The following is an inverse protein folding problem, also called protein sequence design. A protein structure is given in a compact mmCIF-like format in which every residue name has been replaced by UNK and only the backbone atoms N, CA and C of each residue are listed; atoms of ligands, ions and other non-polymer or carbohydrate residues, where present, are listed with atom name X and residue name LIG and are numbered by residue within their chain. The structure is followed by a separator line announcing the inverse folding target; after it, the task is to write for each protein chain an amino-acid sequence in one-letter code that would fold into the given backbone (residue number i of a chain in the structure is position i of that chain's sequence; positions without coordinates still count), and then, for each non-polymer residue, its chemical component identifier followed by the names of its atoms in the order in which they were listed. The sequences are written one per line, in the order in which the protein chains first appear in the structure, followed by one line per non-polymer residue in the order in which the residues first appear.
data_IF_541543330094
#
_entry.id   IF_541543330094
#
_cell.length_a   1.000
_cell.length_b   1.000
_cell.length_c   1.000
_cell.angle_alpha   90.00
_cell.angle_beta   90.00
_cell.angle_gamma   90.00
#
_symmetry.space_group_name_H-M   'P 1'
#
loop_
_entity.id
_entity.type
_entity.pdbx_description
1 polymer ?
#
# COMPACT_ATOMS: atom_id res chain seq x y z
N UNK A 1 1.72 24.53 19.60
CA UNK A 1 2.69 22.90 20.10
C UNK A 1 1.19 22.14 19.98
N UNK A 2 0.78 21.44 19.47
CA UNK A 2 -0.50 20.27 20.04
C UNK A 2 0.40 19.14 20.42
N UNK A 3 0.34 18.74 21.95
CA UNK A 3 0.67 17.82 22.31
C UNK A 3 0.78 16.25 21.70
N UNK A 4 -0.61 16.17 20.93
CA UNK A 4 -1.66 15.47 20.49
C UNK A 4 -1.32 15.46 19.00
N UNK A 5 -0.31 16.02 18.87
CA UNK A 5 -0.14 15.94 17.13
C UNK A 5 0.85 14.96 16.94
N UNK A 6 0.45 14.35 15.54
CA UNK A 6 0.71 12.88 15.34
C UNK A 6 2.07 13.59 14.50
N UNK A 7 3.19 12.64 14.74
CA UNK A 7 4.72 12.37 13.84
C UNK A 7 4.12 11.81 12.75
N UNK A 8 4.81 12.20 11.86
CA UNK A 8 4.36 11.58 10.60
C UNK A 8 6.30 11.54 10.05
N UNK A 9 7.54 11.46 10.65
CA UNK A 9 8.79 11.04 11.30
C UNK A 9 9.33 12.11 11.99
N UNK A 10 10.44 11.01 12.54
CA UNK A 10 11.23 11.64 13.33
C UNK A 10 12.65 13.00 13.36
N UNK A 11 12.27 12.34 11.63
CA UNK A 11 13.33 13.78 10.95
C UNK A 11 12.30 15.13 10.70
N UNK A 12 11.47 14.95 11.26
CA UNK A 12 10.02 16.09 10.73
C UNK A 12 9.43 16.67 12.15
N UNK A 13 9.80 16.88 13.15
CA UNK A 13 9.35 17.04 14.87
C UNK A 13 8.70 18.26 14.59
N UNK A 14 7.28 18.30 15.28
CA UNK A 14 6.26 19.03 15.18
C UNK A 14 7.00 21.02 16.13
N UNK A 15 8.12 20.30 16.62
CA UNK A 15 8.59 21.74 17.08
C UNK A 15 8.99 22.52 15.92
N UNK A 16 9.23 21.86 14.78
CA UNK A 16 10.08 22.97 13.84
C UNK A 16 8.97 23.43 12.78
N UNK A 17 8.32 24.25 12.41
CA UNK A 17 7.31 25.01 11.81
C UNK A 17 7.50 24.24 10.22
N UNK A 18 8.93 24.16 9.76
CA UNK A 18 9.34 24.43 8.08
C UNK A 18 10.68 22.98 8.28
N UNK A 19 10.35 22.79 7.25
CA UNK A 19 11.42 21.52 7.56
C UNK A 19 12.06 21.77 5.98
N UNK A 20 13.11 21.18 5.78
CA UNK A 20 14.10 21.18 4.51
C UNK A 20 14.12 20.13 3.43
N UNK A 21 14.41 20.09 2.38
CA UNK A 21 14.15 19.47 1.12
C UNK A 21 15.09 18.18 1.98
N UNK A 22 16.03 18.26 2.71
CA UNK A 22 16.98 16.86 3.05
C UNK A 22 16.08 15.80 4.07
N UNK A 23 15.02 16.94 4.83
CA UNK A 23 13.96 15.63 5.42
C UNK A 23 13.12 15.09 4.79
N UNK A 24 12.29 16.13 3.75
CA UNK A 24 11.21 16.31 3.62
C UNK A 24 10.84 15.16 2.21
N UNK A 25 12.36 15.54 0.77
CA UNK A 25 12.15 14.56 0.18
C UNK A 25 12.61 12.94 0.51
N UNK A 26 13.42 12.68 1.16
CA UNK A 26 13.54 11.00 1.52
C UNK A 26 12.26 10.77 2.36
N UNK A 27 11.11 11.03 3.06
CA UNK A 27 10.35 11.13 3.42
C UNK A 27 9.43 10.37 2.60
N UNK A 28 9.20 11.75 1.58
CA UNK A 28 8.25 11.22 0.32
C UNK A 28 8.40 10.29 -0.43
N UNK A 29 10.13 10.03 -0.92
CA UNK A 29 10.03 9.26 -1.38
C UNK A 29 9.94 7.57 -1.06
N UNK A 30 9.87 7.48 0.66
CA UNK A 30 9.92 6.15 1.35
C UNK A 30 8.28 5.46 1.25
N UNK A 31 7.52 6.69 1.08
CA UNK A 31 6.39 6.20 0.39
C UNK A 31 5.75 5.28 -0.90
N UNK A 32 7.07 5.64 -1.94
CA UNK A 32 6.41 5.33 -3.31
C UNK A 32 7.35 3.86 -3.12
N UNK A 33 7.18 2.88 -4.08
CA UNK A 33 7.33 1.80 -4.27
C UNK A 33 9.38 2.31 -4.84
N UNK A 34 10.30 1.07 -3.79
CA UNK A 34 11.84 1.66 -4.37
C UNK A 34 11.97 0.57 -5.47
N UNK A 35 11.02 0.47 -6.43
CA UNK A 35 11.66 -0.32 -7.94
C UNK A 35 10.93 0.94 -8.89
N UNK A 36 11.98 1.32 -10.00
CA UNK A 36 12.23 2.11 -10.83
C UNK A 36 10.98 1.81 -11.72
N UNK A 37 10.69 0.50 -11.93
CA UNK A 37 9.87 0.10 -13.03
C UNK A 37 8.41 0.26 -12.83
N UNK A 38 7.85 0.22 -11.28
CA UNK A 38 7.01 0.60 -10.94
C UNK A 38 6.55 1.93 -11.40
N UNK A 39 7.58 2.51 -10.95
CA UNK A 39 7.57 4.13 -10.76
C UNK A 39 6.86 4.63 -11.96
N UNK A 40 8.48 4.51 -13.25
CA UNK A 40 8.37 4.43 -14.60
C UNK A 40 6.99 4.17 -14.84
N UNK A 41 6.03 2.78 -14.92
CA UNK A 41 4.93 2.54 -15.08
C UNK A 41 3.76 3.38 -14.71
N UNK A 42 4.16 3.86 -13.21
CA UNK A 42 2.51 4.89 -12.96
C UNK A 42 3.11 5.78 -13.58
N UNK A 43 4.14 6.62 -14.01
CA UNK A 43 4.71 8.12 -14.66
C UNK A 43 3.80 8.32 -15.94
N UNK A 44 3.92 6.70 -16.72
CA UNK A 44 3.38 6.72 -17.84
C UNK A 44 2.07 6.54 -17.34
N UNK A 45 1.10 5.88 -16.49
CA UNK A 45 -0.23 5.77 -16.80
C UNK A 45 -0.94 7.01 -16.20
N UNK A 46 -0.39 7.59 -15.05
CA UNK A 46 -0.95 8.88 -14.48
C UNK A 46 -0.59 10.28 -15.63
N UNK A 47 0.46 10.51 -16.57
CA UNK A 47 0.99 11.05 -17.48
C UNK A 47 2.06 12.12 -16.30
N UNK A 48 2.36 11.61 -15.15
CA UNK A 48 3.00 12.55 -14.15
C UNK A 48 4.59 12.48 -14.65
N UNK A 49 5.48 13.19 -14.57
CA UNK A 49 7.56 13.66 -14.20
C UNK A 49 6.96 12.31 -12.61
N UNK A 50 8.16 11.64 -12.95
CA UNK A 50 9.05 10.66 -11.71
C UNK A 50 10.34 11.37 -11.14
N UNK A 51 10.75 12.38 -12.08
CA UNK A 51 11.55 13.30 -11.39
C UNK A 51 11.90 13.21 -9.41
N UNK A 52 10.55 14.10 -9.63
CA UNK A 52 10.15 13.84 -7.89
C UNK A 52 9.11 13.08 -7.80
N UNK A 53 8.98 12.71 -5.84
CA UNK A 53 7.99 12.31 -5.32
C UNK A 53 6.49 13.01 -5.98
N UNK A 54 6.62 14.04 -5.62
CA UNK A 54 5.57 15.08 -5.80
C UNK A 54 4.72 14.96 -7.11
N UNK A 55 5.30 14.46 -8.34
CA UNK A 55 4.61 14.09 -9.57
C UNK A 55 3.87 12.70 -9.39
N UNK A 56 3.76 11.67 -8.61
CA UNK A 56 3.00 10.62 -8.68
C UNK A 56 2.37 11.03 -7.01
N UNK A 57 2.87 11.55 -5.83
CA UNK A 57 1.46 11.44 -4.37
C UNK A 57 0.85 12.47 -4.94
N UNK A 58 0.54 13.79 -6.04
CA UNK A 58 -0.44 13.83 -6.54
C UNK A 58 -1.22 13.41 -7.87
N UNK A 59 -0.87 12.05 -7.76
CA UNK A 59 -2.33 11.56 -8.48
C UNK A 59 -2.72 11.13 -7.46
N UNK A 60 -4.29 9.85 -7.63
CA UNK A 60 -4.85 8.80 -6.71
C UNK A 60 -3.60 7.89 -6.53
N UNK A 61 -2.82 7.53 -6.66
CA UNK A 61 -2.07 6.85 -5.56
C UNK A 61 -1.55 7.34 -4.65
N UNK A 62 -1.52 8.85 -4.16
CA UNK A 62 -1.25 9.65 -2.85
C UNK A 62 -2.46 9.42 -2.02
N UNK A 63 -3.54 8.96 -2.51
CA UNK A 63 -4.97 9.22 -1.45
C UNK A 63 -4.92 7.89 -0.69
N UNK A 64 -3.80 7.27 -0.17
CA UNK A 64 -3.76 5.80 0.64
C UNK A 64 -2.37 5.29 0.84
N UNK A 65 -1.21 6.29 1.27
CA UNK A 65 0.03 5.87 1.72
C UNK A 65 -0.34 5.40 2.96
N UNK A 66 1.03 4.88 2.88
CA UNK A 66 1.58 3.89 4.77
C UNK A 66 1.68 5.36 5.38
N UNK A 67 1.15 4.77 7.15
CA UNK A 67 1.50 5.74 8.25
C UNK A 67 -0.13 6.64 8.22
N UNK A 68 -1.35 6.10 6.90
CA UNK A 68 -2.63 7.04 7.09
C UNK A 68 -2.56 8.30 6.66
N UNK A 69 -1.43 8.36 5.33
CA UNK A 69 -0.83 10.08 4.81
C UNK A 69 -1.73 9.72 3.51
N UNK A 70 -2.45 10.97 3.61
CA UNK A 70 -3.15 10.92 1.89
C UNK A 70 -2.93 12.25 1.67
N UNK A 71 -2.48 12.88 0.08
CA UNK A 71 -2.01 13.73 -0.53
C UNK A 71 -3.53 14.52 -1.44
N UNK A 72 -3.19 15.42 -1.62
CA UNK A 72 -4.35 16.06 -2.02
C UNK A 72 -3.78 17.33 -2.64
N UNK A 73 -4.53 17.90 -3.55
CA UNK A 73 -4.66 19.50 -3.69
C UNK A 73 -5.11 20.08 -2.95
N UNK A 74 -5.11 21.75 -2.44
CA UNK A 74 -5.07 22.37 -1.58
C UNK A 74 -7.25 22.74 -1.46
N UNK A 75 -7.69 22.92 -3.25
CA UNK A 75 -9.29 22.64 -3.34
C UNK A 75 -9.74 21.56 -3.28
N UNK A 76 -8.99 20.01 -3.07
CA UNK A 76 -9.54 18.69 -2.90
C UNK A 76 -10.00 18.05 -1.52
N UNK A 77 -9.41 19.09 -0.44
CA UNK A 77 -9.23 18.74 0.59
C UNK A 77 -11.00 18.48 1.29
N UNK A 78 -11.53 18.80 0.89
CA UNK A 78 -13.51 19.05 1.26
C UNK A 78 -13.58 17.90 0.85
N UNK A 79 -13.45 17.59 -0.06
CA UNK A 79 -13.83 16.64 -1.62
C UNK A 79 -13.21 15.60 -0.76
N UNK A 80 -12.13 15.47 -0.54
CA UNK A 80 -11.19 14.05 0.13
C UNK A 80 -12.10 13.55 1.55
N UNK A 81 -12.41 13.82 2.55
CA UNK A 81 -12.48 14.17 3.50
C UNK A 81 -14.12 13.76 3.54
N UNK A 82 -15.00 14.47 2.79
CA UNK A 82 -16.37 13.97 3.02
C UNK A 82 -16.53 12.99 1.76
N UNK A 83 -15.72 12.65 0.78
CA UNK A 83 -16.07 11.67 -0.17
C UNK A 83 -16.33 10.64 0.73
N UNK A 84 -17.95 10.22 0.68
CA UNK A 84 -18.09 8.65 0.68
C UNK A 84 -16.99 7.82 0.33
N UNK A 85 -16.46 6.47 1.03
CA UNK A 85 -15.79 5.26 0.63
C UNK A 85 -16.86 4.48 0.30
N UNK A 86 -16.33 3.75 -0.63
CA UNK A 86 -17.37 2.28 -1.08
C UNK A 86 -16.10 1.25 -1.53
N UNK A 87 -16.47 0.20 -1.53
CA UNK A 87 -15.93 -1.33 -1.58
C UNK A 87 -16.08 -2.20 -2.95
N UNK A 88 -15.51 -2.07 -3.62
CA UNK A 88 -15.66 -3.49 -4.76
C UNK A 88 -15.40 -4.89 -4.67
N UNK A 89 -15.89 -5.60 -4.33
CA UNK A 89 -15.32 -6.75 -3.79
C UNK A 89 -15.75 -7.40 -4.83
N UNK A 90 -14.39 -8.50 -4.33
CA UNK A 90 -13.39 -8.88 -5.31
C UNK A 90 -14.08 -10.83 -4.80
N UNK A 91 -13.98 -11.45 -5.93
CA UNK A 91 -14.12 -12.94 -6.08
C UNK A 91 -12.89 -13.71 -5.38
N UNK A 92 -12.72 -14.77 -4.98
CA UNK A 92 -11.34 -15.44 -4.98
C UNK A 92 -10.34 -15.63 -6.24
N UNK A 93 -11.05 -15.32 -7.07
CA UNK A 93 -10.61 -15.88 -8.57
C UNK A 93 -10.10 -14.48 -8.81
N UNK A 94 -10.68 -13.68 -8.65
CA UNK A 94 -9.83 -12.18 -8.79
C UNK A 94 -8.84 -11.42 -8.33
N UNK A 95 -9.10 -12.26 -6.77
CA UNK A 95 -8.06 -12.19 -5.98
C UNK A 95 -6.73 -12.78 -6.58
N UNK A 96 -6.96 -14.25 -6.98
CA UNK A 96 -5.62 -15.13 -7.69
C UNK A 96 -5.54 -14.42 -8.56
N UNK A 97 -6.22 -13.96 -9.42
CA UNK A 97 -5.93 -13.26 -10.84
C UNK A 97 -4.93 -12.13 -11.04
N UNK A 98 -5.36 -11.46 -9.70
CA UNK A 98 -4.29 -10.16 -9.24
C UNK A 98 -2.74 -10.28 -8.95
N UNK A 99 -3.15 -11.88 -7.90
CA UNK A 99 -1.67 -12.09 -7.87
C UNK A 99 -0.82 -13.13 -8.44
N UNK A 100 -1.22 -13.82 -8.99
CA UNK A 100 -0.69 -14.45 -10.68
C UNK A 100 0.07 -13.46 -11.66
N UNK A 101 -0.88 -12.27 -11.67
CA UNK A 101 -0.03 -10.90 -12.07
C UNK A 101 0.86 -10.38 -12.16
N UNK A 102 0.70 -9.77 -10.68
CA UNK A 102 2.25 -9.29 -9.74
C UNK A 102 2.98 -10.29 -9.49
N UNK A 103 2.86 -11.92 -9.64
CA UNK A 103 4.11 -12.57 -9.63
C UNK A 103 4.54 -13.13 -11.05
N UNK A 104 3.79 -12.71 -12.05
CA UNK A 104 4.04 -12.60 -13.83
C UNK A 104 5.24 -11.14 -13.80
N UNK A 105 4.33 -10.18 -13.64
CA UNK A 105 4.99 -8.53 -14.13
C UNK A 105 5.20 -7.93 -12.63
N UNK A 106 6.16 -7.76 -12.14
CA UNK A 106 6.57 -7.66 -10.89
C UNK A 106 5.91 -5.95 -10.86
N UNK A 107 5.62 -5.14 -11.69
CA UNK A 107 5.41 -3.82 -12.00
C UNK A 107 3.74 -3.61 -12.01
N UNK A 108 2.95 -4.68 -11.98
CA UNK A 108 1.81 -4.07 -11.98
C UNK A 108 0.63 -3.79 -10.49
N UNK A 109 1.33 -3.30 -9.69
CA UNK A 109 1.05 -3.53 -8.41
C UNK A 109 -0.52 -2.92 -8.12
N UNK A 110 -1.00 -1.96 -9.10
CA UNK A 110 -2.52 -1.32 -8.99
C UNK A 110 -3.13 -2.49 -9.56
N UNK A 111 -3.13 -3.11 -9.86
CA UNK A 111 -4.23 -4.10 -11.04
C UNK A 111 -4.49 -4.11 -12.60
N UNK A 112 -5.40 -4.75 -12.68
CA UNK A 112 -5.94 -4.16 -14.26
C UNK A 112 -6.89 -3.28 -13.92
N UNK A 113 -7.10 -1.91 -15.21
CA UNK A 113 -7.96 -1.28 -14.81
C UNK A 113 -8.02 -0.14 -14.25
N UNK A 114 -6.43 -0.19 -13.46
CA UNK A 114 -6.11 0.52 -12.67
C UNK A 114 -7.49 1.43 -11.06
N UNK A 115 -7.69 0.26 -10.50
CA UNK A 115 -8.90 0.34 -9.28
C UNK A 115 -7.58 0.76 -7.74
N UNK A 116 -6.61 0.89 -7.63
CA UNK A 116 -5.75 0.76 -6.45
C UNK A 116 -5.53 2.31 -6.50
N UNK A 117 -5.70 2.68 -4.91
CA UNK A 117 -5.28 4.10 -4.53
C UNK A 117 -4.41 4.27 -3.31
N UNK A 118 -3.31 3.33 -3.76
CA UNK A 118 -2.79 2.88 -2.37
C UNK A 118 -1.16 3.62 -2.83
N UNK A 119 0.00 3.55 -2.20
CA UNK A 119 1.46 3.76 -2.63
C UNK A 119 2.17 3.17 -0.76
N UNK A 120 2.87 2.54 -1.32
CA UNK A 120 3.46 1.64 -0.36
C UNK A 120 5.21 1.42 -0.53
N UNK A 121 6.03 1.51 0.03
CA UNK A 121 7.49 1.19 0.15
C UNK A 121 7.65 -0.09 -0.47
N UNK A 122 8.90 -0.14 -0.51
CA UNK A 122 9.84 -1.60 -1.11
C UNK A 122 10.19 -2.12 -2.14
N UNK A 123 10.48 -2.63 -2.24
CA UNK A 123 10.67 -3.32 -3.57
C UNK A 123 9.73 -4.44 -4.12
N UNK A 124 9.50 -5.45 -3.58
CA UNK A 124 8.75 -6.16 -3.56
C UNK A 124 7.66 -6.07 -4.06
N UNK A 125 6.86 -6.86 -5.33
CA UNK A 125 5.59 -6.68 -5.75
C UNK A 125 4.79 -6.99 -4.39
N UNK A 126 3.44 -6.14 -4.76
CA UNK A 126 2.56 -6.16 -3.71
C UNK A 126 1.50 -5.42 -3.99
N UNK A 127 0.15 -5.90 -3.02
CA UNK A 127 -1.25 -5.23 -3.67
C UNK A 127 -1.28 -4.71 -2.48
N UNK A 128 -2.23 -3.76 -2.11
CA UNK A 128 -3.26 -3.80 -0.96
C UNK A 128 -4.78 -4.02 -1.33
N UNK A 129 -5.28 -4.24 -0.43
CA UNK A 129 -6.83 -4.50 -0.15
C UNK A 129 -7.53 -4.63 1.59
N UNK A 130 -8.76 -4.49 0.94
CA UNK A 130 -9.54 -4.25 2.49
C UNK A 130 -10.27 -5.85 2.62
N UNK A 131 -10.19 -5.95 3.92
CA UNK A 131 -10.69 -7.50 4.19
C UNK A 131 -11.61 -6.95 5.20
N UNK A 132 -12.73 -7.60 4.88
CA UNK A 132 -14.07 -7.68 6.06
C UNK A 132 -14.09 -8.90 6.58
N UNK A 133 -14.86 -8.88 7.32
CA UNK A 133 -15.56 -10.46 7.58
C UNK A 133 -16.99 -11.21 6.85
N UNK A 134 -17.33 -12.16 6.53
CA UNK A 134 -18.63 -12.45 6.14
C UNK A 134 -19.75 -12.73 7.05
N UNK A 135 -21.01 -12.09 7.15
CA UNK A 135 -21.66 -12.61 7.85
C UNK A 135 -22.66 -14.01 7.95
N UNK A 136 -22.25 -14.91 6.86
CA UNK A 136 -22.78 -16.50 7.06
C UNK A 136 -21.65 -17.22 7.48
N UNK A 137 -20.42 -17.45 7.21
CA UNK A 137 -19.33 -18.45 7.32
C UNK A 137 -18.47 -18.06 8.24
N UNK A 138 -18.02 -17.14 8.81
CA UNK A 138 -17.01 -17.36 8.95
C UNK A 138 -15.84 -16.72 8.63
N UNK A 139 -15.86 -16.59 7.18
CA UNK A 139 -15.02 -16.14 6.31
C UNK A 139 -14.15 -14.77 6.26
N UNK A 140 -13.52 -14.54 4.56
CA UNK A 140 -13.18 -12.99 5.10
C UNK A 140 -13.34 -12.83 3.66
N UNK A 141 -14.19 -11.80 3.27
CA UNK A 141 -14.07 -10.97 1.68
C UNK A 141 -12.90 -10.00 1.78
N UNK A 142 -12.33 -10.29 0.04
CA UNK A 142 -11.67 -9.09 0.01
C UNK A 142 -12.04 -8.12 -1.05
N UNK A 143 -11.45 -7.04 -1.00
CA UNK A 143 -12.00 -5.59 -1.84
C UNK A 143 -10.82 -4.91 -2.09
N UNK A 144 -11.43 -3.95 -3.23
CA UNK A 144 -10.51 -2.79 -3.50
C UNK A 144 -11.40 -1.67 -3.10
N UNK A 145 -10.61 -0.96 -1.88
CA UNK A 145 -11.66 0.02 -1.30
C UNK A 145 -11.30 1.34 -2.74
N UNK A 146 -12.09 2.71 -2.37
CA UNK A 146 -12.31 3.49 -2.77
C UNK A 146 -12.41 4.42 -1.77
N UNK A 147 -12.27 5.97 -2.10
CA UNK A 147 -12.77 7.15 -1.50
C UNK A 147 -12.08 7.23 0.36
N UNK A 148 -12.95 7.50 0.66
CA UNK A 148 -12.20 7.71 2.74
C UNK A 148 -12.36 6.06 3.07
N UNK A 149 -12.62 4.74 2.67
CA UNK A 149 -12.40 3.66 3.09
C UNK A 149 -10.75 3.39 2.89
N UNK A 150 -10.26 2.90 3.83
CA UNK A 150 -8.68 2.73 3.50
C UNK A 150 -8.47 1.19 3.24
N UNK A 151 -7.34 0.61 2.75
CA UNK A 151 -7.30 -0.35 3.12
C UNK A 151 -6.79 -0.95 4.19
N UNK A 152 -6.34 -2.07 3.85
CA UNK A 152 -6.39 -2.81 5.80
C UNK A 152 -5.22 -3.97 5.46
N UNK A 153 -5.24 -4.48 4.57
CA UNK A 153 -4.21 -5.52 4.09
C UNK A 153 -3.15 -5.50 3.34
N UNK A 154 -1.88 -5.68 3.19
CA UNK A 154 -1.12 -5.66 2.30
C UNK A 154 -0.57 -7.19 1.89
N UNK A 155 -0.80 -7.66 0.35
CA UNK A 155 -0.68 -9.49 0.24
C UNK A 155 0.55 -8.95 -0.52
N UNK A 156 1.63 -10.01 -0.41
CA UNK A 156 2.66 -10.17 -1.11
C UNK A 156 2.81 -11.40 -1.90
N UNK A 157 2.57 -11.84 -3.09
CA UNK A 157 2.89 -13.62 -3.76
C UNK A 157 4.32 -13.68 -3.42
N UNK A 158 4.76 -14.69 -3.84
CA UNK A 158 5.63 -15.66 -3.47
C UNK A 158 6.25 -14.89 -5.33
N UNK A 159 7.65 -14.54 -4.84
CA UNK A 159 8.54 -13.86 -5.87
C UNK A 159 8.75 -15.09 -6.88
N UNK A 160 9.42 -14.52 -8.20
CA UNK A 160 9.78 -15.72 -9.35
C UNK A 160 11.12 -15.97 -8.63
N UNK A 161 11.93 -17.01 -8.82
CA UNK A 161 13.36 -17.38 -8.26
C UNK A 161 13.30 -17.71 -6.76
N UNK A 162 12.22 -17.52 -6.10
CA UNK A 162 12.25 -17.22 -4.70
C UNK A 162 10.86 -17.97 -3.97
N UNK A 163 10.30 -19.19 -4.83
CA UNK A 163 9.55 -19.58 -3.96
C UNK A 163 8.69 -19.86 -3.20
N UNK A 164 9.46 -19.80 -2.03
CA UNK A 164 8.88 -19.89 0.06
C UNK A 164 9.78 -18.45 0.64
N UNK A 165 9.40 -17.53 -0.40
CA UNK A 165 9.99 -16.05 0.20
C UNK A 165 8.74 -15.14 0.98
N UNK A 166 7.47 -15.86 0.51
CA UNK A 166 6.45 -15.05 1.56
C UNK A 166 5.85 -16.35 3.09
N UNK A 167 6.75 -17.63 3.27
CA UNK A 167 6.67 -18.28 3.88
C UNK A 167 7.94 -17.72 4.81
N UNK A 168 8.98 -17.74 4.22
CA UNK A 168 10.15 -17.16 5.16
C UNK A 168 9.90 -15.88 5.92
N UNK A 169 9.74 -14.82 5.04
CA UNK A 169 8.72 -13.20 5.91
C UNK A 169 7.85 -14.21 6.87
N UNK A 170 7.08 -14.77 6.34
CA UNK A 170 6.09 -15.04 7.65
C UNK A 170 6.48 -15.25 8.68
N UNK A 171 7.60 -16.59 8.65
CA UNK A 171 8.19 -17.37 9.83
C UNK A 171 9.42 -15.96 10.49
N UNK A 172 9.57 -15.28 9.87
CA UNK A 172 10.44 -13.97 10.37
C UNK A 172 9.57 -13.21 11.37
N UNK A 173 8.57 -13.09 10.81
CA UNK A 173 7.59 -12.08 11.28
C UNK A 173 7.32 -12.61 12.74
N UNK A 174 7.07 -14.06 12.83
CA UNK A 174 5.96 -14.41 14.03
C UNK A 174 7.21 -14.76 14.66
N UNK A 175 8.66 -14.96 14.35
CA UNK A 175 9.63 -15.41 15.32
C UNK A 175 9.74 -14.36 16.31
N UNK A 176 10.10 -12.96 15.62
CA UNK A 176 10.31 -11.29 15.56
C UNK A 176 9.25 -10.92 16.80
N UNK A 177 7.70 -11.38 16.74
CA UNK A 177 6.99 -11.02 17.56
C UNK A 177 7.22 -12.34 19.01
N UNK A 178 7.46 -13.26 18.48
CA UNK A 178 7.53 -14.09 19.95
C UNK A 178 8.71 -13.94 20.64
N UNK A 179 10.02 -13.00 20.34
CA UNK A 179 10.77 -12.56 21.11
C UNK A 179 10.25 -11.17 21.41
N UNK A 180 9.33 -10.40 21.32
CA UNK A 180 8.80 -9.30 22.07
C UNK A 180 9.23 -8.15 21.15
N UNK A 181 9.77 -8.57 19.74
CA UNK A 181 9.43 -6.85 18.95
C UNK A 181 8.19 -6.91 18.30
N UNK A 182 7.99 -5.74 17.90
CA UNK A 182 6.84 -5.29 17.57
C UNK A 182 7.28 -5.18 15.88
N UNK A 183 6.52 -6.35 15.51
CA UNK A 183 6.61 -7.21 14.12
C UNK A 183 4.84 -6.76 13.32
N UNK A 184 4.83 -6.77 11.85
CA UNK A 184 3.37 -7.12 11.63
C UNK A 184 2.91 -8.24 11.79
N UNK A 185 1.44 -8.22 11.97
CA UNK A 185 0.90 -9.43 11.83
C UNK A 185 0.96 -10.50 11.11
N UNK A 186 0.96 -11.51 10.66
CA UNK A 186 1.13 -12.12 9.00
C UNK A 186 0.42 -13.59 9.38
N UNK A 187 -0.13 -14.09 7.76
CA UNK A 187 -0.91 -14.85 8.04
C UNK A 187 -0.33 -15.51 6.66
N UNK A 188 -0.66 -16.96 5.93
CA UNK A 188 -0.65 -17.18 4.62
C UNK A 188 -1.80 -17.60 4.03
N UNK A 189 -2.28 -16.74 3.09
CA UNK A 189 -3.68 -16.40 2.35
C UNK A 189 -3.38 -17.54 1.16
N UNK A 190 -4.20 -18.42 1.15
CA UNK A 190 -4.71 -19.03 -0.55
C UNK A 190 -6.03 -18.70 -1.31
N UNK A 191 -5.61 -18.29 -2.16
CA UNK A 191 -6.46 -17.93 -3.48
C UNK A 191 -6.44 -18.61 -4.48
N UNK A 192 -7.09 -19.83 -4.60
CA UNK A 192 -7.54 -21.19 -6.09
C UNK A 192 -5.92 -21.64 -5.67
N UNK A 193 -4.85 -21.37 -6.81
CA UNK A 193 -3.32 -21.95 -7.22
C UNK A 193 -2.53 -20.65 -6.19
N UNK A 194 -2.53 -19.83 -5.90
CA UNK A 194 -2.06 -18.13 -5.84
C UNK A 194 -1.78 -18.40 -3.79
N UNK A 195 -0.91 -17.91 -3.51
CA UNK A 195 -0.27 -17.94 -1.58
C UNK A 195 0.33 -16.37 -1.92
N UNK A 196 -0.17 -16.11 -0.99
CA UNK A 196 0.40 -14.79 -0.78
C UNK A 196 0.54 -14.57 0.54
N UNK A 197 1.16 -13.77 1.52
CA UNK A 197 1.47 -13.19 2.88
C UNK A 197 1.10 -12.36 3.18
#
# INVERSE_FOLDING_TARGET
DDPAATLLSVSMPPSQRMHGESAVTPWLRGLLPDNSDVLARWGRDFGVSVATPFGLLGTPVGHDCAGAVQFCRPGEVTDLVDRPGDVTWLTEADVAARLRTLRTDSTSWLGPGFAGQFSLGGAQAKTALRAAATDTDGGERWGVPTGSVPTTHILKPAMAGYEAQHINEHLCLAAANDLGLRAAITRIETFEDESAI
#
